data_IF_290762690787
#
_entry.id   IF_290762690787
#
_cell.length_a   1.000
_cell.length_b   1.000
_cell.length_c   1.000
_cell.angle_alpha   90.00
_cell.angle_beta   90.00
_cell.angle_gamma   90.00
#
_symmetry.space_group_name_H-M   'P 1'
#
loop_
_entity.id
_entity.type
_entity.pdbx_description
1 polymer ?
#
# COMPACT_ATOMS: atom_id res chain seq x y z
N UNK A 1 1.59 -13.58 12.60
CA UNK A 1 0.76 -13.40 11.59
C UNK A 1 0.30 -12.71 10.84
N UNK A 2 0.34 -11.52 11.34
CA UNK A 2 -0.45 -10.09 10.60
C UNK A 2 0.66 -9.00 9.66
N UNK A 3 1.69 -9.38 9.69
CA UNK A 3 2.88 -8.95 8.69
C UNK A 3 2.73 -9.43 7.60
N UNK A 4 2.52 -10.78 7.64
CA UNK A 4 1.71 -11.09 6.08
C UNK A 4 0.70 -10.94 5.30
N UNK A 5 -0.38 -10.04 6.23
CA UNK A 5 -1.61 -9.75 5.88
C UNK A 5 -1.43 -8.07 5.61
N UNK A 6 -0.88 -7.20 6.37
CA UNK A 6 -0.64 -5.95 5.51
C UNK A 6 0.58 -5.68 4.57
N UNK A 7 1.84 -6.73 4.61
CA UNK A 7 2.56 -7.04 3.35
C UNK A 7 1.64 -7.40 1.99
N UNK A 8 1.01 -8.01 1.79
CA UNK A 8 -0.06 -8.75 0.87
C UNK A 8 -0.98 -8.04 0.32
N UNK A 9 -1.14 -6.72 1.88
CA UNK A 9 -2.81 -5.63 0.87
C UNK A 9 -2.09 -4.67 0.62
N UNK A 10 -0.66 -4.03 1.17
CA UNK A 10 0.09 -3.26 0.36
C UNK A 10 0.58 -3.50 -1.20
N UNK A 11 0.83 -4.99 -1.97
CA UNK A 11 1.26 -5.66 -2.64
C UNK A 11 -0.03 -5.35 -3.51
N UNK A 12 -1.32 -5.55 -3.30
CA UNK A 12 -2.67 -5.64 -3.79
C UNK A 12 -2.61 -4.47 -4.03
N UNK A 13 -2.77 -3.40 -3.58
CA UNK A 13 -2.75 -1.88 -3.52
C UNK A 13 -1.66 -1.35 -5.08
N UNK A 14 -0.21 -1.66 -4.56
CA UNK A 14 0.38 -1.59 -5.78
C UNK A 14 -0.34 -2.06 -7.00
N UNK A 15 -0.52 -3.47 -7.74
CA UNK A 15 -1.10 -3.91 -8.93
C UNK A 15 -2.46 -3.24 -9.02
N UNK A 16 -2.89 -3.13 -8.00
CA UNK A 16 -4.33 -2.10 -8.88
C UNK A 16 -3.99 -0.98 -9.01
N UNK A 17 -2.78 -0.19 -8.54
CA UNK A 17 -2.32 0.79 -9.06
C UNK A 17 -1.75 0.73 -10.43
N UNK A 18 -0.74 -0.22 -10.94
CA UNK A 18 -0.41 -0.56 -12.27
C UNK A 18 -1.58 -1.08 -13.18
N UNK A 19 -2.96 -1.64 -13.14
CA UNK A 19 -3.65 -2.56 -13.36
C UNK A 19 -4.56 -0.73 -14.36
N UNK A 20 -5.06 0.31 -12.83
CA UNK A 20 -4.91 1.54 -13.19
C UNK A 20 -4.31 1.86 -14.73
N UNK A 21 -3.44 2.68 -14.26
CA UNK A 21 -2.36 3.25 -15.07
C UNK A 21 -2.20 2.60 -16.34
N UNK A 22 -2.53 1.25 -16.77
CA UNK A 22 -2.64 0.15 -17.68
C UNK A 22 -3.84 0.77 -18.60
N UNK A 23 -5.16 0.64 -17.87
CA UNK A 23 -6.28 1.43 -18.28
C UNK A 23 -6.00 2.64 -18.87
N UNK A 24 -5.51 3.57 -18.39
CA UNK A 24 -5.45 4.88 -19.11
C UNK A 24 -4.70 4.84 -19.65
N UNK A 25 -3.45 4.16 -20.03
CA UNK A 25 -2.72 4.05 -21.35
C UNK A 25 -3.50 3.29 -22.41
N UNK A 26 -4.50 2.23 -22.20
CA UNK A 26 -5.18 2.28 -23.27
C UNK A 26 -6.35 3.23 -23.50
N UNK A 27 -6.63 3.69 -22.94
CA UNK A 27 -7.72 4.89 -23.15
C UNK A 27 -7.19 6.03 -23.97
N UNK A 28 -6.15 5.93 -23.93
CA UNK A 28 -5.01 7.55 -24.14
C UNK A 28 -4.89 6.70 -25.69
N UNK A 29 -4.37 5.73 -25.68
CA UNK A 29 -4.01 4.92 -27.48
C UNK A 29 -5.22 5.08 -28.04
N UNK A 30 -6.36 4.47 -27.39
CA UNK A 30 -7.73 4.22 -28.60
C UNK A 30 -8.18 5.72 -28.80
N UNK A 31 -7.83 6.64 -27.89
CA UNK A 31 -8.61 8.15 -28.60
C UNK A 31 -7.27 8.81 -29.56
N UNK A 32 -6.26 8.21 -29.47
CA UNK A 32 -5.04 8.84 -29.83
C UNK A 32 -5.23 8.17 -31.79
N UNK A 33 -5.96 7.28 -31.84
CA UNK A 33 -5.69 6.31 -33.09
C UNK A 33 -6.95 6.54 -33.62
N UNK A 34 -8.21 7.55 -33.51
CA UNK A 34 -9.37 7.92 -34.18
C UNK A 34 -9.40 8.23 -35.11
N UNK A 35 -9.76 7.47 -36.54
CA UNK A 35 -9.58 8.36 -37.84
C UNK A 35 -11.01 9.09 -37.79
N UNK A 36 -10.19 10.34 -38.96
CA UNK A 36 -11.29 11.23 -38.83
C UNK A 36 -12.70 11.13 -39.77
N UNK A 37 -12.83 9.84 -40.29
CA UNK A 37 -13.99 9.66 -41.00
C UNK A 37 -14.99 8.59 -40.46
N UNK A 38 -14.64 8.48 -38.81
CA UNK A 38 -15.04 7.27 -38.55
C UNK A 38 -17.07 7.20 -38.41
N UNK A 39 -17.88 6.65 -38.65
CA UNK A 39 -18.87 6.12 -38.72
C UNK A 39 -19.76 6.23 -37.13
N UNK A 40 -21.02 7.64 -36.88
CA UNK A 40 -21.43 7.50 -36.01
C UNK A 40 -21.46 6.52 -35.00
N UNK A 41 -22.03 5.37 -35.43
CA UNK A 41 -22.24 4.35 -34.55
C UNK A 41 -21.20 4.16 -34.11
N UNK A 42 -19.84 3.72 -34.68
CA UNK A 42 -18.82 3.51 -34.03
C UNK A 42 -18.06 4.82 -33.18
N UNK A 43 -18.53 5.74 -32.88
CA UNK A 43 -18.36 7.04 -32.27
C UNK A 43 -19.10 7.00 -31.26
N UNK A 44 -20.24 6.49 -30.96
CA UNK A 44 -21.06 6.08 -29.65
C UNK A 44 -20.76 5.20 -28.87
N UNK A 45 -20.10 4.11 -29.61
CA UNK A 45 -19.71 2.70 -28.68
C UNK A 45 -18.35 3.16 -28.51
N UNK A 46 -17.15 3.49 -29.32
CA UNK A 46 -16.41 4.38 -28.40
C UNK A 46 -16.34 5.11 -26.97
N UNK A 47 -17.37 5.93 -27.39
CA UNK A 47 -17.31 6.70 -25.89
C UNK A 47 -18.28 6.03 -24.79
N UNK A 48 -18.97 5.27 -25.28
CA UNK A 48 -19.49 3.65 -24.27
C UNK A 48 -18.18 3.22 -23.62
N UNK A 49 -17.18 3.05 -24.26
CA UNK A 49 -15.93 1.87 -23.78
C UNK A 49 -15.17 3.23 -22.98
N UNK A 50 -14.81 4.24 -23.10
CA UNK A 50 -13.89 5.43 -22.81
C UNK A 50 -14.65 5.58 -21.57
N UNK A 51 -15.84 5.86 -21.30
CA UNK A 51 -16.67 5.93 -19.68
C UNK A 51 -16.96 5.14 -19.41
N UNK A 52 -16.98 3.10 -19.64
CA UNK A 52 -16.80 2.23 -19.07
C UNK A 52 -15.36 1.97 -18.44
N UNK A 53 -14.43 2.72 -18.81
CA UNK A 53 -12.96 2.46 -18.72
C UNK A 53 -12.55 3.35 -17.61
N UNK A 54 -13.47 4.75 -17.57
CA UNK A 54 -13.24 5.95 -16.36
C UNK A 54 -13.87 5.43 -15.12
N UNK A 55 -15.12 4.67 -15.23
CA UNK A 55 -16.32 4.39 -13.99
C UNK A 55 -15.36 3.36 -13.25
N UNK A 56 -13.98 2.17 -14.17
CA UNK A 56 -13.62 1.07 -13.56
C UNK A 56 -12.38 1.68 -12.85
N UNK A 57 -11.88 2.61 -13.45
CA UNK A 57 -10.34 3.20 -13.38
C UNK A 57 -10.56 3.85 -12.21
N UNK A 58 -11.87 4.73 -11.98
CA UNK A 58 -12.43 5.44 -10.40
C UNK A 58 -12.58 4.43 -9.77
N UNK A 59 -13.30 3.21 -9.58
CA UNK A 59 -13.60 2.56 -8.71
C UNK A 59 -12.40 2.08 -8.53
N UNK A 60 -11.37 1.11 -8.42
CA UNK A 60 -10.24 0.79 -8.93
C UNK A 60 -9.08 1.29 -7.88
N UNK A 61 -9.31 3.22 -8.67
CA UNK A 61 -8.14 3.89 -7.44
C UNK A 61 -8.75 3.85 -6.35
N UNK A 62 -10.38 3.93 -5.89
CA UNK A 62 -10.86 4.18 -4.88
C UNK A 62 -10.24 2.95 -3.48
N UNK A 63 -10.64 1.49 -3.90
CA UNK A 63 -10.02 0.58 -3.57
C UNK A 63 -8.67 0.63 -3.55
N UNK A 64 -8.04 0.95 -4.36
CA UNK A 64 -6.47 0.93 -4.27
C UNK A 64 -5.82 1.87 -2.77
N UNK A 65 -6.54 3.23 -2.65
CA UNK A 65 -6.03 4.21 -1.77
C UNK A 65 -6.85 3.50 -0.66
N UNK A 66 -8.18 3.22 0.03
CA UNK A 66 -8.35 2.16 0.91
C UNK A 66 -7.33 1.19 1.30
N UNK A 67 -6.69 0.50 0.70
CA UNK A 67 -6.06 -0.77 0.92
C UNK A 67 -4.65 0.05 1.41
N UNK A 68 -4.41 1.03 0.66
CA UNK A 68 -2.94 1.71 1.14
C UNK A 68 -3.27 2.46 2.12
N UNK A 69 -4.29 3.22 2.38
CA UNK A 69 -4.33 4.14 4.38
C UNK A 69 -4.52 2.63 4.94
N UNK A 70 -4.83 1.56 4.94
CA UNK A 70 -5.15 0.22 5.79
C UNK A 70 -3.67 -0.26 6.20
N UNK A 71 -3.22 -0.48 4.82
CA UNK A 71 -1.77 -0.99 4.73
C UNK A 71 -0.96 -0.20 5.92
N UNK A 72 -0.80 1.63 5.40
CA UNK A 72 0.03 2.41 6.32
C UNK A 72 -0.08 2.37 7.42
N UNK A 73 -1.36 2.14 8.18
CA UNK A 73 -1.81 2.20 9.19
C UNK A 73 -1.25 0.74 10.03
N UNK A 74 -1.67 -0.09 9.35
CA UNK A 74 -1.16 -1.25 10.05
C UNK A 74 0.72 -1.47 10.22
N UNK A 75 1.24 -0.63 9.06
CA UNK A 75 3.22 -0.32 9.59
C UNK A 75 2.86 0.43 10.76
N UNK A 76 2.80 1.55 10.55
CA UNK A 76 2.62 2.48 12.00
C UNK A 76 2.81 1.76 13.29
N UNK A 77 1.30 0.87 13.32
CA UNK A 77 1.29 -0.09 14.69
C UNK A 77 2.30 -1.41 14.90
N UNK A 78 2.84 -1.75 13.72
CA UNK A 78 4.05 -2.68 13.94
C UNK A 78 5.41 -1.84 14.52
N UNK A 79 5.89 -0.69 13.63
CA UNK A 79 6.93 -0.13 14.21
C UNK A 79 6.67 0.13 15.50
N UNK A 80 5.22 1.03 15.89
CA UNK A 80 5.38 1.38 17.42
C UNK A 80 5.67 0.12 18.72
N UNK A 81 4.96 -1.13 18.11
CA UNK A 81 5.01 -2.28 18.99
C UNK A 81 6.44 -2.46 19.12
N UNK A 82 7.35 -2.61 17.41
CA UNK A 82 8.61 -2.91 17.50
C UNK A 82 9.91 -1.98 18.44
N UNK A 83 9.70 -0.31 18.22
CA UNK A 83 9.94 0.44 19.45
C UNK A 83 9.65 0.06 20.82
N UNK A 84 8.48 0.06 21.55
CA UNK A 84 8.08 -0.48 22.42
C UNK A 84 9.01 -1.53 23.15
N UNK A 85 9.39 -3.00 22.50
CA UNK A 85 9.66 -3.78 22.43
C UNK A 85 11.12 -3.53 22.63
N UNK A 86 12.35 -2.67 21.88
CA UNK A 86 13.27 -2.41 21.83
C UNK A 86 13.80 -1.85 23.36
N UNK A 87 12.83 -0.74 23.56
CA UNK A 87 12.98 0.39 24.94
C UNK A 87 12.88 -0.67 25.91
N UNK A 88 11.95 -1.75 26.00
CA UNK A 88 11.61 -2.48 27.35
C UNK A 88 13.14 -3.65 27.26
N UNK A 89 13.44 -4.34 26.25
CA UNK A 89 14.37 -4.47 26.93
C UNK A 89 16.05 -4.44 26.78
N UNK A 90 15.95 -2.58 26.50
CA UNK A 90 17.42 -1.94 26.60
C UNK A 90 17.52 -1.54 28.26
N UNK A 91 16.21 -1.23 28.38
CA UNK A 91 15.66 -1.37 30.09
C UNK A 91 15.97 -2.32 31.09
N UNK A 92 15.64 -3.41 30.82
CA UNK A 92 15.82 -5.27 31.23
C UNK A 92 17.62 -5.41 31.14
N UNK A 93 18.45 -4.68 30.15
CA UNK A 93 20.14 -4.93 29.82
C UNK A 93 19.95 -3.82 30.88
N UNK A 94 20.14 -2.72 31.04
CA UNK A 94 20.46 -1.70 31.96
C UNK A 94 20.42 -2.42 33.30
N UNK A 95 18.87 -2.74 33.80
CA UNK A 95 18.79 -3.38 35.08
C UNK A 95 19.48 -4.45 35.66
N UNK A 96 19.72 -5.49 34.54
CA UNK A 96 20.38 -6.67 34.96
C UNK A 96 22.39 -5.87 34.75
N UNK A 97 22.48 -4.78 34.27
CA UNK A 97 23.88 -4.58 33.88
C UNK A 97 23.92 -4.00 35.57
N UNK A 98 23.35 -2.95 36.14
CA UNK A 98 23.75 -2.12 37.44
C UNK A 98 23.42 -3.22 38.57
N UNK A 99 22.50 -4.48 38.41
CA UNK A 99 22.61 -5.38 39.59
C UNK A 99 23.58 -6.45 39.20
N UNK A 100 23.94 -6.23 38.15
CA UNK A 100 25.87 -7.33 37.97
C UNK A 100 26.68 -6.07 38.59
N UNK A 101 26.85 -5.28 38.19
CA UNK A 101 28.30 -4.42 39.03
C UNK A 101 28.08 -4.45 40.54
N UNK A 102 26.76 -4.32 41.09
CA UNK A 102 25.85 -4.31 42.73
C UNK A 102 26.54 -5.86 43.47
N UNK A 103 25.91 -6.89 42.45
CA UNK A 103 26.96 -7.76 42.84
C UNK A 103 28.35 -8.05 43.26
N UNK A 104 29.20 -7.26 42.26
CA UNK A 104 30.05 -7.29 42.25
C UNK A 104 31.21 -6.74 43.18
N UNK A 105 30.36 -5.63 43.96
CA UNK A 105 30.82 -4.30 44.82
C UNK A 105 30.58 -5.35 46.16
N UNK A 106 29.63 -6.24 46.99
CA UNK A 106 29.34 -7.19 47.84
C UNK A 106 30.15 -8.20 47.73
N UNK A 107 31.05 -8.60 46.97
CA UNK A 107 32.13 -10.12 47.48
C UNK A 107 33.13 -9.22 47.26
N UNK A 108 33.96 -7.90 47.39
CA UNK A 108 35.43 -7.36 47.75
C UNK A 108 34.87 -6.66 49.71
#
# INVERSE_FOLDING_TARGET
MIENRASGKLRTAAALFVLDIILWAVAAVLTSRIPSNVDPASMDLLWILLIGIGVISTVLFIVSVALVLYGVAAHFDQQYELNKRQTTLLEHVANASAQSQTTRITHL
#
